data_IF_802066175666
#
_entry.id   IF_802066175666
#
_cell.length_a   1.000
_cell.length_b   1.000
_cell.length_c   1.000
_cell.angle_alpha   90.00
_cell.angle_beta   90.00
_cell.angle_gamma   90.00
#
_symmetry.space_group_name_H-M   'P 1'
#
loop_
_entity.id
_entity.type
_entity.pdbx_description
1 polymer ?
#
# COMPACT_ATOMS: atom_id res chain seq x y z
N UNK A 1 -5.90 5.04 -20.28
CA UNK A 1 -7.02 4.90 -20.11
C UNK A 1 -7.44 6.77 -19.88
N UNK A 2 -8.45 7.05 -19.45
CA UNK A 2 -9.13 8.69 -19.31
C UNK A 2 -8.49 9.42 -18.02
N UNK A 3 -8.02 10.14 -18.01
CA UNK A 3 -7.75 11.01 -16.31
C UNK A 3 -8.53 10.65 -15.57
N UNK A 4 -9.63 11.39 -15.83
CA UNK A 4 -10.81 10.94 -14.71
C UNK A 4 -11.02 9.26 -14.14
N UNK A 5 -10.78 8.36 -15.39
CA UNK A 5 -11.00 7.04 -15.27
C UNK A 5 -9.85 6.69 -14.17
N UNK A 6 -8.59 7.05 -14.46
CA UNK A 6 -7.45 7.35 -13.59
C UNK A 6 -7.39 7.69 -12.04
N UNK A 7 -7.86 8.72 -11.88
CA UNK A 7 -8.23 9.24 -10.33
C UNK A 7 -9.30 8.91 -9.63
N UNK A 8 -10.69 8.49 -10.65
CA UNK A 8 -11.34 7.42 -9.75
C UNK A 8 -10.68 6.18 -9.06
N UNK A 9 -9.92 5.32 -10.34
CA UNK A 9 -9.48 4.25 -9.76
C UNK A 9 -8.39 4.53 -8.43
N UNK A 10 -8.25 5.32 -8.60
CA UNK A 10 -6.89 5.95 -7.36
C UNK A 10 -7.60 6.41 -6.45
N UNK A 11 -8.90 7.03 -6.27
CA UNK A 11 -9.89 6.95 -5.06
C UNK A 11 -10.03 6.08 -4.68
N UNK A 12 -10.23 4.94 -6.00
CA UNK A 12 -10.98 3.49 -5.41
C UNK A 12 -9.54 2.52 -4.70
N UNK A 13 -8.68 2.80 -4.86
CA UNK A 13 -7.44 2.00 -4.28
C UNK A 13 -6.97 2.58 -2.90
N UNK A 14 -7.37 4.10 -2.74
CA UNK A 14 -6.86 4.77 -1.46
C UNK A 14 -8.16 4.30 -0.37
N UNK A 15 -9.24 4.24 -1.03
CA UNK A 15 -10.40 3.76 0.12
C UNK A 15 -10.27 2.30 1.02
N UNK A 16 -9.99 1.73 -0.74
CA UNK A 16 -10.19 0.13 -0.47
C UNK A 16 -8.75 -0.59 -0.12
N UNK A 17 -7.57 0.28 -0.01
CA UNK A 17 -6.48 -0.63 0.49
C UNK A 17 -5.71 0.44 1.68
N UNK A 18 -5.58 1.78 1.34
CA UNK A 18 -4.72 2.66 2.15
C UNK A 18 -5.17 2.74 3.06
N UNK A 19 -6.32 3.41 3.27
CA UNK A 19 -7.25 3.65 4.32
C UNK A 19 -7.39 2.42 5.35
N UNK A 20 -7.92 1.19 4.90
CA UNK A 20 -7.65 0.14 6.21
C UNK A 20 -6.49 -0.16 6.39
N UNK A 21 -5.26 0.05 5.91
CA UNK A 21 -4.13 -0.28 5.76
C UNK A 21 -3.42 0.58 6.63
N UNK A 22 -3.62 2.38 6.47
CA UNK A 22 -3.12 3.08 7.65
C UNK A 22 -3.56 2.91 8.50
N UNK A 23 -5.03 2.80 9.24
CA UNK A 23 -5.30 2.70 9.99
C UNK A 23 -5.17 2.04 11.04
N UNK A 24 -5.24 0.91 10.16
CA UNK A 24 -4.23 -0.51 10.94
C UNK A 24 -2.85 -0.86 11.09
N UNK A 25 -1.95 0.66 10.76
CA UNK A 25 -0.53 1.07 10.98
C UNK A 25 -0.81 2.06 12.08
N UNK A 26 -1.28 3.07 12.00
CA UNK A 26 -1.46 3.74 13.09
C UNK A 26 -2.09 3.63 14.10
N UNK A 27 -2.53 2.33 14.27
CA UNK A 27 -3.02 1.61 15.77
C UNK A 27 -4.27 2.25 16.13
N UNK A 28 -5.12 2.48 15.38
CA UNK A 28 -6.69 3.03 15.17
C UNK A 28 -7.59 2.03 15.18
N UNK A 29 -6.83 0.72 14.42
CA UNK A 29 -7.69 -0.60 14.30
C UNK A 29 -6.29 -1.96 14.69
N UNK A 30 -6.91 -2.16 15.39
CA UNK A 30 -6.03 -3.45 15.97
C UNK A 30 -6.45 -4.68 16.28
N UNK A 31 -7.55 -4.98 15.86
CA UNK A 31 -8.53 -5.76 16.27
C UNK A 31 -7.86 -7.40 15.21
N UNK A 32 -7.63 -6.54 14.12
CA UNK A 32 -7.12 -7.98 13.42
C UNK A 32 -5.36 -8.88 13.59
N UNK A 33 -5.25 -7.84 14.94
CA UNK A 33 -3.89 -8.41 15.14
C UNK A 33 -4.29 -9.93 16.75
N UNK A 34 -5.63 -10.30 17.09
CA UNK A 34 -5.87 -11.23 17.49
C UNK A 34 -6.60 -12.13 16.30
N UNK A 35 -7.10 -11.91 15.44
CA UNK A 35 -7.35 -12.62 13.79
C UNK A 35 -6.60 -13.64 14.23
N UNK A 36 -6.48 -15.14 14.08
CA UNK A 36 -5.54 -16.04 13.86
C UNK A 36 -5.57 -16.33 12.26
N UNK A 37 -5.98 -15.79 11.62
CA UNK A 37 -5.69 -16.17 9.61
C UNK A 37 -5.18 -14.78 9.14
N UNK A 38 -5.29 -13.67 9.55
CA UNK A 38 -4.83 -12.22 9.26
C UNK A 38 -3.74 -12.13 9.62
N UNK A 39 -2.40 -12.90 10.03
CA UNK A 39 -1.26 -12.25 10.65
C UNK A 39 -0.81 -10.68 8.99
N UNK A 40 -0.92 -9.49 9.72
CA UNK A 40 -0.12 -8.63 8.72
C UNK A 40 -0.99 -8.25 7.13
N UNK A 41 -2.05 -8.98 7.29
CA UNK A 41 -2.99 -8.50 5.95
C UNK A 41 -2.87 -6.86 6.30
N UNK A 42 -3.44 -6.52 6.97
CA UNK A 42 -3.53 -5.01 7.43
C UNK A 42 -2.50 -4.17 6.59
N UNK A 43 -1.22 -4.35 6.67
CA UNK A 43 -0.17 -3.63 6.61
C UNK A 43 -0.35 -4.16 5.37
N UNK A 44 -0.32 -5.07 4.33
CA UNK A 44 0.02 -5.55 3.09
C UNK A 44 -0.92 -4.77 2.60
N UNK A 45 -2.40 -4.75 2.87
CA UNK A 45 -3.11 -3.68 2.30
C UNK A 45 -2.24 -2.12 1.83
N UNK A 46 -1.68 -1.69 3.16
CA UNK A 46 -1.30 -0.43 3.31
C UNK A 46 0.04 -0.36 1.82
N UNK A 47 0.86 -1.66 1.91
CA UNK A 47 1.84 -1.47 0.52
C UNK A 47 1.19 -1.92 -0.49
N UNK A 48 0.15 -2.39 -0.66
CA UNK A 48 -0.35 -2.91 -2.20
C UNK A 48 -1.37 -1.36 -2.49
N UNK A 49 -1.60 -0.72 -1.08
CA UNK A 49 -2.62 0.19 -2.01
C UNK A 49 -1.79 1.67 -2.11
N UNK A 50 -0.41 1.92 -1.41
CA UNK A 50 0.85 3.00 -2.15
C UNK A 50 1.19 2.54 -3.50
N UNK A 51 1.63 0.72 -3.40
CA UNK A 51 2.01 0.54 -4.90
C UNK A 51 1.02 1.00 -5.91
N UNK A 52 0.04 0.59 -5.76
CA UNK A 52 -1.41 1.00 -6.91
C UNK A 52 -1.27 2.28 -7.21
N UNK A 53 -1.44 3.32 -6.17
CA UNK A 53 -1.35 4.83 -6.54
C UNK A 53 0.55 4.59 -6.95
N UNK A 54 1.52 4.51 -6.60
CA UNK A 54 2.24 5.02 -7.61
C UNK A 54 2.43 4.33 -8.94
N UNK A 55 1.75 3.25 -9.17
CA UNK A 55 1.45 3.09 -10.68
C UNK A 55 0.81 3.99 -11.15
N UNK A 56 -0.57 4.35 -10.56
CA UNK A 56 -1.35 5.29 -11.47
C UNK A 56 -1.05 6.52 -11.46
N UNK A 57 -0.45 6.78 -10.24
CA UNK A 57 0.31 8.60 -10.83
C UNK A 57 1.76 8.08 -11.98
N UNK A 58 2.21 7.02 -11.89
CA UNK A 58 3.53 7.12 -13.16
C UNK A 58 2.46 6.70 -13.99
N UNK A 59 1.40 6.38 -14.62
CA UNK A 59 0.65 6.29 -15.91
C UNK A 59 0.05 7.80 -16.11
N UNK A 60 -0.03 8.41 -15.00
CA UNK A 60 -0.26 9.93 -15.55
C UNK A 60 0.65 10.51 -16.01
N UNK A 61 1.65 10.54 -15.22
CA UNK A 61 2.94 11.17 -15.59
C UNK A 61 3.36 10.86 -16.98
N UNK A 62 3.79 9.81 -17.13
CA UNK A 62 4.29 9.12 -18.82
C UNK A 62 3.28 9.75 -19.48
N UNK A 63 2.06 10.19 -19.72
CA UNK A 63 1.05 11.13 -20.87
C UNK A 63 1.17 12.35 -20.45
N UNK A 64 1.89 12.87 -19.50
CA UNK A 64 1.88 14.25 -19.33
C UNK A 64 3.77 14.35 -20.24
N UNK A 65 4.38 13.68 -20.55
CA UNK A 65 5.46 13.85 -21.63
C UNK A 65 6.76 13.80 -20.73
N UNK A 66 6.39 13.19 -19.41
CA UNK A 66 7.77 12.86 -18.60
C UNK A 66 7.94 11.31 -18.39
N UNK A 67 8.08 10.67 -19.44
CA UNK A 67 7.97 9.10 -19.35
C UNK A 67 9.20 8.62 -18.35
N UNK A 68 10.03 9.12 -18.60
CA UNK A 68 11.16 8.56 -17.92
C UNK A 68 10.73 8.35 -15.98
N UNK A 69 10.27 9.44 -15.77
CA UNK A 69 9.94 9.71 -14.62
C UNK A 69 8.52 8.99 -14.40
N UNK A 70 7.92 8.60 -14.78
CA UNK A 70 6.46 7.84 -14.69
C UNK A 70 6.78 6.39 -15.14
N UNK A 71 8.11 6.17 -15.82
CA UNK A 71 8.28 4.73 -15.70
C UNK A 71 8.97 4.20 -14.09
N UNK A 72 9.66 5.28 -13.86
CA UNK A 72 10.47 5.34 -12.01
C UNK A 72 9.53 5.11 -11.61
N UNK A 73 8.36 5.85 -10.99
CA UNK A 73 7.14 5.71 -10.31
C UNK A 73 6.54 4.15 -10.81
N UNK A 74 6.04 4.14 -11.58
CA UNK A 74 5.60 2.78 -11.90
C UNK A 74 6.48 1.39 -11.19
N UNK A 75 7.86 1.76 -11.28
CA UNK A 75 8.66 0.46 -11.13
C UNK A 75 8.69 0.91 -9.57
N UNK A 76 8.66 1.68 -8.98
CA UNK A 76 8.34 1.66 -7.36
C UNK A 76 7.21 1.06 -7.03
N UNK A 77 6.28 1.80 -7.13
CA UNK A 77 5.23 0.83 -7.27
C UNK A 77 4.64 -0.53 -7.21
N UNK A 78 5.72 -0.88 -8.23
CA UNK A 78 5.79 -2.67 -8.42
C UNK A 78 6.40 -3.38 -7.34
N UNK A 79 7.50 -2.58 -7.03
CA UNK A 79 8.72 -2.73 -5.70
C UNK A 79 7.55 -2.59 -4.35
N UNK A 80 6.75 -1.69 -4.57
CA UNK A 80 5.72 -1.67 -3.23
C UNK A 80 4.66 -2.84 -2.76
N UNK A 81 4.63 -3.05 -4.19
CA UNK A 81 3.13 -4.27 -4.44
C UNK A 81 4.29 -5.43 -3.68
N UNK A 82 5.61 -5.56 -4.64
CA UNK A 82 5.65 -6.90 -3.95
C UNK A 82 6.46 -6.91 -2.92
N UNK A 83 6.59 -6.38 -1.74
CA UNK A 83 6.54 -5.54 -0.18
C UNK A 83 5.04 -6.03 0.06
N UNK A 84 3.57 -5.72 -0.38
CA UNK A 84 2.96 -6.16 0.11
C UNK A 84 2.28 -7.21 -0.03
N UNK A 85 2.58 -7.93 -0.89
CA UNK A 85 2.25 -9.85 -1.28
C UNK A 85 3.39 -10.19 -0.51
N UNK A 86 4.52 -9.69 -0.27
CA UNK A 86 5.16 -10.39 1.07
C UNK A 86 4.53 -10.26 2.52
N UNK A 87 4.34 -9.13 2.58
CA UNK A 87 3.60 -8.80 3.79
C UNK A 87 2.68 -9.21 4.03
N UNK A 88 1.77 -10.02 3.27
CA UNK A 88 0.09 -11.22 3.56
C UNK A 88 1.05 -12.41 4.00
N UNK A 89 2.32 -12.55 4.23
CA UNK A 89 2.46 -13.78 4.99
C UNK A 89 3.75 -13.55 5.77
N UNK A 90 4.39 -12.31 5.94
CA UNK A 90 5.78 -12.02 6.91
C UNK A 90 6.13 -10.52 7.05
N UNK A 91 6.16 -9.66 7.83
CA UNK A 91 6.15 -8.48 7.23
C UNK A 91 7.58 -8.39 8.76
N UNK A 92 8.64 -7.57 8.29
CA UNK A 92 9.86 -7.52 8.56
C UNK A 92 10.01 -6.85 9.67
N UNK A 93 10.80 -6.72 11.20
CA UNK A 93 10.78 -6.28 11.96
C UNK A 93 10.39 -4.42 11.88
N UNK A 94 11.55 -4.36 11.13
CA UNK A 94 11.75 -3.02 10.37
C UNK A 94 10.49 -2.12 10.29
N UNK A 95 9.27 -2.89 9.70
CA UNK A 95 8.43 -2.29 8.92
C UNK A 95 7.45 -2.35 9.76
N UNK A 96 7.38 -3.12 10.80
CA UNK A 96 5.91 -3.28 11.97
C UNK A 96 5.74 -1.75 12.69
N UNK A 97 4.54 -1.07 12.87
CA UNK A 97 4.58 -0.29 13.48
C UNK A 97 5.03 -0.10 15.21
N UNK A 98 5.28 0.95 15.09
CA UNK A 98 5.98 0.99 16.75
C UNK A 98 5.06 0.54 17.71
N UNK A 99 4.02 0.70 18.12
CA UNK A 99 2.88 0.48 18.65
C UNK A 99 2.68 -1.49 19.03
N UNK A 100 2.88 -2.09 17.90
CA UNK A 100 3.08 -3.66 17.41
C UNK A 100 3.80 -4.40 17.68
N UNK A 101 5.21 -3.63 18.05
CA UNK A 101 6.48 -4.09 18.36
C UNK A 101 6.61 -3.79 20.19
N UNK A 102 6.19 -3.01 20.51
CA UNK A 102 5.73 -2.91 21.86
C UNK A 102 5.04 -3.63 22.49
N UNK A 103 3.75 -4.26 21.95
CA UNK A 103 2.75 -5.20 22.72
C UNK A 103 3.57 -6.92 22.39
N UNK A 104 4.77 -6.97 20.93
CA UNK A 104 5.41 -8.35 21.30
C UNK A 104 6.49 -8.22 22.16
N UNK A 105 6.79 -7.14 23.28
CA UNK A 105 7.83 -7.18 23.75
C UNK A 105 6.99 -7.42 25.80
#
# INVERSE_FOLDING_TARGET
MSTLGTLAGMAAVAVAFVLPGWLAYAGKWTDWVDAPYMLYAPLALLWIGVGGEFILLGSLVEDAWARGVGRLLGAVGMALLLIGGISLFWTPPSLRPRWYRERER
#
